data_IF_194799076443
#
_entry.id   IF_194799076443
#
_cell.length_a   1.000
_cell.length_b   1.000
_cell.length_c   1.000
_cell.angle_alpha   90.00
_cell.angle_beta   90.00
_cell.angle_gamma   90.00
#
_symmetry.space_group_name_H-M   'P 1'
#
loop_
_entity.id
_entity.type
_entity.pdbx_description
1 polymer ?
#
# COMPACT_ATOMS: atom_id res chain seq x y z
N UNK A 1 -5.46 50.00 3.27
CA UNK A 1 -5.77 48.27 3.92
C UNK A 1 -5.33 47.54 2.34
N UNK A 2 -4.44 46.78 2.67
CA UNK A 2 -3.94 45.71 2.00
C UNK A 2 -4.17 44.38 1.48
N UNK A 3 -4.96 44.06 0.78
CA UNK A 3 -5.25 42.12 0.63
C UNK A 3 -3.76 41.81 0.66
N UNK A 4 -2.85 40.96 1.59
CA UNK A 4 -2.15 40.05 0.73
C UNK A 4 -3.21 39.01 0.53
N UNK A 5 -2.29 38.88 -0.75
CA UNK A 5 -2.50 37.85 -2.18
C UNK A 5 -1.63 36.84 -0.94
N UNK A 6 -2.84 35.67 -0.58
CA UNK A 6 -2.29 34.56 -0.35
C UNK A 6 -1.61 33.83 -2.03
N UNK A 7 -0.63 33.44 -1.97
CA UNK A 7 -0.38 32.72 -3.27
C UNK A 7 -0.73 31.29 -3.11
N UNK A 8 -1.64 30.97 -3.97
CA UNK A 8 -2.18 29.88 -4.42
C UNK A 8 -0.80 28.68 -4.60
N UNK A 9 -1.06 27.92 -3.16
CA UNK A 9 0.21 27.17 -3.44
C UNK A 9 -0.53 26.29 -4.35
N UNK A 10 -0.36 26.10 -5.44
CA UNK A 10 -1.25 24.59 -6.83
C UNK A 10 -0.67 24.09 -6.61
N UNK A 11 -1.04 23.07 -5.50
CA UNK A 11 -0.52 21.60 -5.73
C UNK A 11 -0.78 20.39 -6.25
N UNK A 12 -0.36 19.78 -7.19
CA UNK A 12 -0.94 19.06 -7.76
C UNK A 12 -1.68 18.38 -7.35
N UNK A 13 -2.96 18.48 -7.29
CA UNK A 13 -3.90 17.42 -6.81
C UNK A 13 -3.47 16.31 -7.61
N UNK A 14 -3.28 15.28 -6.61
CA UNK A 14 -3.11 13.86 -7.58
C UNK A 14 -3.83 12.32 -6.48
N UNK A 15 -4.65 11.73 -7.42
CA UNK A 15 -4.62 10.33 -6.40
C UNK A 15 -3.41 9.29 -5.88
N UNK A 16 -2.27 9.37 -6.28
CA UNK A 16 -1.09 8.94 -5.63
C UNK A 16 -0.96 9.78 -4.08
N UNK A 17 -1.04 11.32 -4.12
CA UNK A 17 -1.40 12.01 -3.02
C UNK A 17 -1.92 11.71 -2.24
N UNK A 18 -3.24 11.32 -2.71
CA UNK A 18 -4.47 10.75 -1.78
C UNK A 18 -3.94 9.23 -0.83
N UNK A 19 -3.83 8.66 -1.63
CA UNK A 19 -3.38 7.48 -1.65
C UNK A 19 -2.40 7.03 -0.58
N UNK A 20 -1.10 7.92 -0.73
CA UNK A 20 0.02 8.30 0.39
C UNK A 20 -0.82 8.73 1.78
N UNK A 21 -1.60 9.51 1.52
CA UNK A 21 -2.51 10.31 2.87
C UNK A 21 -2.97 8.42 3.20
N UNK A 22 -3.44 7.88 2.93
CA UNK A 22 -3.64 6.46 3.69
C UNK A 22 -2.56 5.53 4.33
N UNK A 23 -1.67 5.28 2.85
CA UNK A 23 -0.77 4.17 3.33
C UNK A 23 0.52 5.09 3.86
N UNK A 24 1.26 6.04 3.16
CA UNK A 24 2.51 6.49 3.14
C UNK A 24 3.26 6.33 4.28
N UNK A 25 2.14 6.25 5.04
CA UNK A 25 3.40 6.18 6.25
C UNK A 25 3.93 4.91 6.80
N UNK A 26 5.34 4.92 7.98
CA UNK A 26 6.13 3.75 8.00
C UNK A 26 5.37 2.26 7.89
N UNK A 27 4.50 2.42 8.97
CA UNK A 27 3.38 1.49 9.44
C UNK A 27 1.99 1.05 8.73
N UNK A 28 1.56 1.57 7.78
CA UNK A 28 0.58 1.45 7.02
C UNK A 28 0.46 -0.14 5.99
N UNK A 29 1.77 0.01 5.40
CA UNK A 29 1.69 -0.74 4.66
C UNK A 29 2.56 -2.54 4.79
N UNK A 30 3.22 -2.26 5.99
CA UNK A 30 3.38 -3.22 6.76
C UNK A 30 2.68 -4.26 7.20
N UNK A 31 1.27 -3.59 8.20
CA UNK A 31 0.14 -3.92 8.49
C UNK A 31 -0.46 -4.61 7.51
N UNK A 32 -0.82 -4.01 6.45
CA UNK A 32 -1.22 -4.55 5.10
C UNK A 32 -0.60 -5.86 4.66
N UNK A 33 1.03 -5.52 4.09
CA UNK A 33 1.46 -7.01 4.05
C UNK A 33 1.22 -8.37 5.09
N UNK A 34 1.32 -7.96 6.57
CA UNK A 34 1.63 -9.25 7.91
C UNK A 34 -0.11 -9.73 7.47
N UNK A 35 -1.17 -8.85 6.94
CA UNK A 35 -2.59 -9.31 7.19
C UNK A 35 -2.57 -9.89 5.23
N UNK A 36 -1.85 -9.87 4.74
CA UNK A 36 -1.70 -10.05 3.29
C UNK A 36 -1.27 -11.88 3.67
N UNK A 37 -0.09 -12.07 4.16
CA UNK A 37 0.50 -13.05 5.13
C UNK A 37 -0.17 -14.17 5.89
N UNK A 38 -1.54 -13.35 6.05
CA UNK A 38 -2.49 -14.46 7.43
C UNK A 38 -2.41 -14.17 8.23
N UNK A 39 -1.40 -13.29 9.17
CA UNK A 39 -1.56 -12.79 10.70
C UNK A 39 -2.38 -11.80 10.65
N UNK A 40 -3.53 -12.51 11.34
CA UNK A 40 -4.69 -12.01 11.61
C UNK A 40 -4.72 -11.32 13.38
N UNK A 41 -3.39 -11.53 14.22
CA UNK A 41 -3.95 -11.34 15.55
C UNK A 41 -2.98 -10.26 16.04
N UNK A 42 -2.87 -9.28 16.68
CA UNK A 42 -2.69 -8.21 17.49
C UNK A 42 -1.36 -8.44 17.74
N UNK A 43 -0.88 -9.57 18.32
CA UNK A 43 0.55 -9.95 19.06
C UNK A 43 1.10 -10.16 17.71
N UNK A 44 1.15 -10.88 16.60
CA UNK A 44 1.56 -11.29 15.58
C UNK A 44 1.92 -10.19 14.93
N UNK A 45 1.03 -9.18 14.80
CA UNK A 45 1.64 -8.19 14.00
C UNK A 45 2.67 -7.09 14.64
N UNK A 46 2.60 -7.08 16.02
CA UNK A 46 3.03 -6.60 16.82
C UNK A 46 4.72 -6.91 16.82
N UNK A 47 4.95 -8.10 16.97
CA UNK A 47 6.06 -8.98 16.80
C UNK A 47 6.74 -9.51 15.44
N UNK A 48 5.60 -9.09 14.44
CA UNK A 48 6.91 -9.03 12.86
C UNK A 48 6.68 -7.57 12.13
N UNK A 49 6.13 -6.79 13.37
CA UNK A 49 5.92 -5.13 13.01
C UNK A 49 7.50 -4.60 13.48
N UNK A 50 7.59 -5.10 14.75
CA UNK A 50 8.64 -4.16 15.49
C UNK A 50 8.22 -3.30 16.38
N UNK A 51 7.13 -2.48 15.59
CA UNK A 51 6.82 -0.93 16.31
C UNK A 51 5.99 -0.89 18.18
N UNK A 52 5.24 -0.06 18.32
CA UNK A 52 5.61 -0.15 20.06
C UNK A 52 3.96 -0.18 19.70
N UNK A 53 3.43 -1.02 20.27
CA UNK A 53 1.79 -1.02 21.05
C UNK A 53 1.18 -0.28 20.43
N UNK A 54 1.21 0.97 20.93
CA UNK A 54 0.45 2.23 20.75
C UNK A 54 0.31 2.84 18.99
N UNK A 55 1.77 2.72 18.40
CA UNK A 55 1.76 2.59 17.05
C UNK A 55 0.68 1.66 16.37
N UNK A 56 1.28 0.55 16.76
CA UNK A 56 0.16 -0.30 15.91
C UNK A 56 -1.68 -0.12 16.20
N UNK A 57 -1.66 -0.01 17.31
CA UNK A 57 -3.10 0.56 17.80
C UNK A 57 -3.79 1.51 17.27
N UNK A 58 -2.67 2.48 16.73
CA UNK A 58 -3.39 3.81 16.04
C UNK A 58 -3.56 3.18 14.46
N UNK A 59 -2.53 2.54 13.83
CA UNK A 59 -2.49 2.27 12.71
C UNK A 59 -3.52 1.27 12.59
N UNK A 60 -3.71 0.09 13.05
CA UNK A 60 -5.06 -0.90 12.91
C UNK A 60 -6.44 0.03 12.71
N UNK A 61 -6.88 1.47 14.15
CA UNK A 61 -7.95 2.08 14.27
C UNK A 61 -7.94 3.13 12.61
N UNK A 62 -7.13 3.53 12.32
CA UNK A 62 -6.80 4.34 11.31
C UNK A 62 -7.36 3.58 10.17
N UNK A 63 -6.86 2.71 9.83
CA UNK A 63 -7.18 1.60 8.89
C UNK A 63 -8.29 1.60 8.63
N UNK A 64 -9.01 0.76 10.17
CA UNK A 64 -10.03 0.42 10.31
C UNK A 64 -11.20 1.75 9.84
N UNK A 65 -11.00 2.41 10.32
CA UNK A 65 -11.69 3.75 10.27
C UNK A 65 -11.76 4.41 8.55
N UNK A 66 -10.79 3.92 7.93
CA UNK A 66 -10.37 3.95 6.24
C UNK A 66 -11.35 3.02 5.26
N UNK A 67 -11.59 2.07 6.42
CA UNK A 67 -12.66 1.02 5.58
C UNK A 67 -10.82 -0.07 4.83
N UNK A 68 -9.80 -0.18 5.08
CA UNK A 68 -8.41 -1.12 4.39
C UNK A 68 -9.01 -2.31 5.27
N UNK A 69 -9.39 -2.01 6.80
CA UNK A 69 -9.43 -2.91 7.58
C UNK A 69 -10.72 -3.11 7.82
N UNK A 70 -11.00 -4.77 9.04
CA UNK A 70 -11.73 -4.78 9.67
C UNK A 70 -11.43 -5.77 10.89
N UNK A 71 -12.00 -5.61 12.03
CA UNK A 71 -11.96 -6.41 13.14
C UNK A 71 -12.66 -7.19 13.50
N UNK A 72 -12.72 -8.46 13.96
CA UNK A 72 -13.88 -9.79 13.91
C UNK A 72 -13.39 -10.05 15.64
N UNK A 73 -14.69 -10.33 16.03
CA UNK A 73 -14.35 -10.63 17.82
C UNK A 73 -14.22 -12.07 17.71
N UNK A 74 -13.09 -12.40 18.24
CA UNK A 74 -13.14 -14.14 17.94
C UNK A 74 -12.99 -14.90 19.73
N UNK A 75 -13.25 -13.83 20.85
CA UNK A 75 -13.22 -14.25 22.17
C UNK A 75 -14.01 -13.23 22.66
N UNK A 76 -14.84 -13.88 23.67
CA UNK A 76 -15.88 -12.68 24.50
C UNK A 76 -14.58 -12.27 25.71
N UNK A 77 -14.25 -13.04 26.36
CA UNK A 77 -13.61 -13.13 28.02
C UNK A 77 -12.14 -13.95 27.72
N UNK A 78 -11.20 -13.10 27.99
CA UNK A 78 -11.48 -11.51 27.53
C UNK A 78 -11.32 -11.25 26.47
N UNK A 79 -11.44 -10.18 26.10
CA UNK A 79 -12.33 -9.49 24.51
C UNK A 79 -10.88 -9.71 23.45
N UNK A 80 -10.91 -10.78 22.36
CA UNK A 80 -9.54 -10.48 21.54
C UNK A 80 -10.00 -10.64 20.03
N UNK A 81 -9.56 -9.53 19.37
CA UNK A 81 -10.06 -9.31 18.05
C UNK A 81 -9.03 -10.10 16.97
N UNK A 82 -9.31 -10.57 15.89
CA UNK A 82 -8.82 -10.67 14.55
C UNK A 82 -9.12 -9.74 13.65
N UNK A 83 -8.14 -9.20 12.58
CA UNK A 83 -7.93 -8.04 11.85
C UNK A 83 -7.94 -9.11 10.04
N UNK A 84 -8.23 -7.92 9.47
CA UNK A 84 -8.62 -8.67 8.17
C UNK A 84 -8.59 -7.50 7.08
N UNK A 85 -8.53 -7.67 5.86
CA UNK A 85 -8.25 -7.09 4.92
C UNK A 85 -9.77 -6.38 4.66
N UNK A 86 -10.35 -5.58 4.27
CA UNK A 86 -11.92 -5.83 3.47
C UNK A 86 -11.36 -5.61 2.04
N UNK A 87 -12.35 -5.45 0.72
CA UNK A 87 -11.98 -5.19 -0.71
C UNK A 87 -11.45 -4.68 -1.57
N UNK A 88 -11.30 -3.28 -0.25
CA UNK A 88 -10.36 -2.40 -0.74
C UNK A 88 -9.12 -2.49 -0.34
N UNK A 89 -8.90 -3.26 1.04
CA UNK A 89 -7.31 -3.21 1.69
C UNK A 89 -6.76 -4.73 0.85
N UNK A 90 -7.55 -5.39 0.32
CA UNK A 90 -7.20 -6.36 -0.28
C UNK A 90 -6.39 -6.14 -2.10
N UNK A 91 -6.77 -4.75 -2.63
CA UNK A 91 -6.42 -4.27 -3.60
C UNK A 91 -5.34 -3.48 -3.22
N UNK A 92 -4.71 -3.35 -2.37
CA UNK A 92 -3.28 -2.81 -1.98
C UNK A 92 -2.68 -4.03 -2.25
N UNK A 93 -2.99 -5.08 -1.91
CA UNK A 93 -1.69 -6.69 -2.57
C UNK A 93 -0.65 -6.02 -3.57
N UNK A 94 -1.41 -5.94 -4.86
CA UNK A 94 -0.27 -6.26 -5.88
C UNK A 94 0.97 -4.84 -5.68
N UNK A 95 0.22 -3.67 -4.99
CA UNK A 95 1.35 -2.32 -4.90
C UNK A 95 2.16 -2.98 -3.90
N UNK A 96 1.92 -3.32 -2.32
CA UNK A 96 2.99 -4.58 -2.10
C UNK A 96 3.61 -5.11 -2.70
N UNK A 97 3.36 -6.19 -3.44
CA UNK A 97 4.09 -7.06 -3.92
C UNK A 97 5.26 -6.49 -5.14
N UNK A 98 4.50 -5.33 -5.84
CA UNK A 98 5.18 -4.27 -6.41
C UNK A 98 6.78 -3.37 -5.95
N UNK A 99 6.09 -3.45 -4.38
CA UNK A 99 7.39 -2.39 -3.55
C UNK A 99 7.83 -3.55 -3.29
N UNK A 100 7.63 -4.80 -2.70
CA UNK A 100 8.80 -5.96 -2.84
C UNK A 100 9.52 -6.34 -3.83
N UNK A 101 9.47 -6.39 -5.40
CA UNK A 101 9.86 -6.50 -5.88
C UNK A 101 10.72 -5.58 -6.27
N UNK A 102 10.60 -4.36 -6.04
CA UNK A 102 11.72 -3.01 -6.39
C UNK A 102 12.51 -3.48 -5.29
N UNK A 103 12.00 -3.62 -3.81
CA UNK A 103 13.02 -3.51 -2.68
C UNK A 103 13.97 -4.56 -2.61
N UNK A 104 13.71 -6.23 -3.35
CA UNK A 104 14.93 -7.27 -3.20
C UNK A 104 15.35 -6.58 -4.32
N UNK A 105 14.85 -5.70 -5.44
CA UNK A 105 16.03 -5.91 -6.47
C UNK A 105 17.10 -4.53 -6.51
N UNK A 106 16.26 -4.17 -5.63
CA UNK A 106 17.49 -2.29 -5.37
C UNK A 106 17.79 -2.14 -4.15
N UNK A 107 17.30 -2.96 -3.07
CA UNK A 107 18.26 -2.78 -1.40
C UNK A 107 18.56 -3.60 -1.00
N UNK A 108 19.97 -4.36 -1.58
CA UNK A 108 20.64 -4.76 -0.89
C UNK A 108 20.83 -5.18 0.69
N UNK A 109 19.56 -5.94 1.39
CA UNK A 109 19.43 -5.60 2.73
C UNK A 109 20.55 -6.76 3.11
N UNK A 110 21.05 -7.68 2.72
CA UNK A 110 21.60 -8.86 3.31
C UNK A 110 20.54 -10.04 3.99
N UNK A 111 19.35 -9.58 3.89
CA UNK A 111 17.86 -10.59 3.87
C UNK A 111 17.92 -11.34 3.02
N UNK A 112 17.10 -13.09 2.97
CA UNK A 112 17.05 -13.69 2.47
C UNK A 112 15.10 -12.40 2.19
N UNK A 113 15.24 -13.21 -0.04
CA UNK A 113 13.42 -12.56 0.02
C UNK A 113 12.56 -13.52 0.19
N UNK A 114 11.42 -13.22 0.80
CA UNK A 114 10.18 -13.85 0.98
C UNK A 114 10.00 -14.02 -0.46
N UNK A 115 9.80 -15.70 -0.69
CA UNK A 115 9.75 -16.03 -2.39
C UNK A 115 7.98 -16.50 -2.16
N UNK A 116 7.60 -16.04 -3.25
CA UNK A 116 5.77 -16.55 -3.06
C UNK A 116 5.59 -17.67 -4.52
N UNK A 117 5.05 -18.50 -4.55
CA UNK A 117 4.88 -19.60 -5.58
C UNK A 117 3.32 -19.11 -6.20
N UNK A 118 3.31 -19.01 -7.60
CA UNK A 118 2.51 -18.55 -8.47
C UNK A 118 1.64 -20.57 -8.22
N UNK A 119 -0.02 -20.43 -9.01
CA UNK A 119 -0.73 -21.91 -8.90
C UNK A 119 -0.28 -22.62 -10.07
N UNK A 120 0.51 -21.80 -11.06
CA UNK A 120 1.09 -22.47 -12.24
C UNK A 120 2.34 -22.88 -12.04
N UNK A 121 2.82 -23.15 -10.74
CA UNK A 121 4.20 -23.92 -9.77
C UNK A 121 5.32 -23.15 -10.54
N UNK A 122 5.46 -21.84 -11.08
CA UNK A 122 6.58 -20.92 -11.22
C UNK A 122 6.72 -19.67 -10.01
N UNK A 123 7.81 -19.60 -9.37
CA UNK A 123 8.24 -18.40 -8.80
C UNK A 123 7.28 -17.03 -9.09
N UNK A 124 7.13 -16.24 -8.57
CA UNK A 124 5.72 -15.50 -8.87
C UNK A 124 6.63 -13.92 -8.41
N UNK A 125 7.07 -13.32 -10.35
CA UNK A 125 7.10 -11.76 -9.65
C UNK A 125 6.19 -10.79 -10.33
N UNK A 126 6.34 -9.74 -9.52
CA UNK A 126 4.80 -8.26 -9.55
C UNK A 126 5.41 -7.67 -10.91
N UNK A 127 4.64 -7.37 -11.79
CA UNK A 127 4.81 -6.78 -13.20
C UNK A 127 3.51 -5.99 -13.57
N UNK A 128 4.04 -4.65 -13.89
CA UNK A 128 3.04 -3.56 -14.09
C UNK A 128 2.63 -3.98 -15.60
N UNK A 129 1.27 -4.44 -16.24
CA UNK A 129 1.38 -4.82 -17.78
C UNK A 129 -0.39 -3.99 -18.41
N UNK A 130 0.12 -3.39 -19.19
CA UNK A 130 -1.19 -2.56 -19.47
C UNK A 130 -2.33 -3.48 -20.18
N UNK A 131 -3.48 -2.95 -19.30
CA UNK A 131 -4.91 -4.28 -19.29
C UNK A 131 -5.07 -4.07 -20.90
N UNK A 132 -5.22 -3.17 -21.42
CA UNK A 132 -5.72 -3.79 -23.13
C UNK A 132 -4.31 -4.49 -23.45
N UNK A 133 -3.61 -4.36 -23.60
CA UNK A 133 -2.65 -5.22 -24.78
C UNK A 133 -2.00 -6.02 -23.99
N UNK A 134 -1.82 -6.43 -22.75
CA UNK A 134 -0.93 -7.17 -21.58
C UNK A 134 0.09 -7.03 -21.84
N UNK A 135 0.68 -6.15 -22.74
CA UNK A 135 2.47 -6.12 -22.61
C UNK A 135 3.06 -4.92 -21.69
N UNK A 136 4.12 -5.28 -21.09
CA UNK A 136 4.96 -4.51 -20.11
C UNK A 136 4.99 -2.91 -20.66
N UNK A 137 4.91 -1.75 -20.35
CA UNK A 137 5.13 -1.06 -20.98
C UNK A 137 6.28 -0.25 -20.92
N UNK A 138 7.52 0.21 -21.84
CA UNK A 138 8.30 0.97 -21.65
C UNK A 138 8.12 2.56 -20.97
N UNK A 139 8.64 2.73 -20.20
CA UNK A 139 8.48 4.25 -19.06
C UNK A 139 8.20 5.69 -20.41
N UNK A 140 9.07 5.22 -21.61
CA UNK A 140 9.30 6.34 -22.20
C UNK A 140 7.72 6.21 -23.32
N UNK A 141 6.96 5.03 -23.18
CA UNK A 141 5.94 5.01 -23.96
C UNK A 141 4.71 5.22 -23.18
N UNK A 142 4.50 5.78 -22.15
CA UNK A 142 3.56 6.13 -21.47
C UNK A 142 3.00 7.61 -21.47
N UNK A 143 2.47 8.15 -22.30
CA UNK A 143 1.92 9.45 -22.14
C UNK A 143 0.73 9.56 -21.24
N UNK A 144 1.00 11.44 -21.06
CA UNK A 144 -0.76 11.90 -20.18
C UNK A 144 -1.49 12.36 -21.42
N UNK A 145 -2.46 11.90 -21.18
CA UNK A 145 -3.41 12.19 -22.57
C UNK A 145 -4.69 12.77 -21.66
N UNK A 146 -4.91 13.18 -20.66
CA UNK A 146 -6.10 14.06 -19.60
C UNK A 146 -5.48 14.12 -18.59
N UNK A 147 -6.62 14.78 -17.49
CA UNK A 147 -6.37 14.86 -16.70
C UNK A 147 -5.96 16.58 -15.89
N UNK A 148 -6.45 17.11 -14.76
CA UNK A 148 -6.85 18.60 -14.04
C UNK A 148 -5.18 19.20 -13.92
N UNK A 149 -4.38 18.26 -13.76
CA UNK A 149 -2.76 18.97 -13.13
C UNK A 149 -1.95 18.05 -13.82
N UNK A 150 -2.10 17.54 -15.17
CA UNK A 150 -0.76 16.79 -16.52
C UNK A 150 -0.82 17.78 -17.20
N UNK A 151 -0.11 17.77 -17.75
CA UNK A 151 0.88 18.26 -19.37
C UNK A 151 0.48 17.39 -19.88
N UNK A 152 -0.50 17.80 -21.01
CA UNK A 152 -0.63 16.88 -21.97
C UNK A 152 0.15 16.45 -22.96
N UNK A 153 0.39 14.89 -23.25
CA UNK A 153 1.66 14.92 -24.15
C UNK A 153 3.13 14.45 -23.04
N UNK A 154 2.81 14.94 -22.03
CA UNK A 154 4.30 14.86 -21.37
C UNK A 154 4.87 12.90 -21.20
N UNK A 155 5.90 12.44 -21.16
CA UNK A 155 6.15 11.14 -21.39
C UNK A 155 6.50 11.24 -19.59
N UNK A 156 6.22 9.97 -19.01
CA UNK A 156 5.72 9.63 -17.74
C UNK A 156 7.13 8.92 -17.22
#
# INVERSE_FOLDING_TARGET
MGAVARGSNDVRVCSVTDALAVVGDQYSLQVIRELAYGCSRFTQLLENIGCSRDTLAARLRRLEGLGILERERYSQRPARYEYRLTRSGTELRPIVLALKEWGDRHLNSGREPVIFAHSCGAEFHARTVCAACGEEPDPGELRITGGTSAVPGTPW
#
